data_IF_585338223649
#
_entry.id   IF_585338223649
#
_cell.length_a   1.000
_cell.length_b   1.000
_cell.length_c   1.000
_cell.angle_alpha   90.00
_cell.angle_beta   90.00
_cell.angle_gamma   90.00
#
_symmetry.space_group_name_H-M   'P 1'
#
loop_
_entity.id
_entity.type
_entity.pdbx_description
1 polymer ?
#
# COMPACT_ATOMS: atom_id res chain seq x y z
N UNK A 1 13.60 10.34 6.52
CA UNK A 1 12.42 9.16 7.66
C UNK A 1 11.73 8.28 6.25
N UNK A 2 11.68 6.73 6.97
CA UNK A 2 10.52 5.72 6.40
C UNK A 2 9.66 5.61 6.94
N UNK A 3 8.03 5.86 6.54
CA UNK A 3 7.05 5.28 7.59
C UNK A 3 6.19 4.36 6.78
N UNK A 4 6.18 3.16 7.27
CA UNK A 4 5.99 1.83 6.32
C UNK A 4 4.20 1.70 6.90
N UNK A 5 3.15 1.77 6.06
CA UNK A 5 1.66 1.63 6.30
C UNK A 5 1.35 0.28 6.41
N UNK A 6 0.62 -0.53 7.23
CA UNK A 6 0.37 -1.81 6.68
C UNK A 6 -1.13 -1.87 6.97
N UNK A 7 -1.97 -2.64 6.74
CA UNK A 7 -3.27 -2.67 6.50
C UNK A 7 -4.08 -3.70 5.23
N UNK A 8 -4.94 -4.48 5.54
CA UNK A 8 -6.09 -4.93 4.55
C UNK A 8 -6.54 -4.00 3.12
N UNK A 9 -6.62 -2.24 3.90
CA UNK A 9 -7.60 -1.82 2.88
C UNK A 9 -6.60 -0.59 2.78
N UNK A 10 -5.53 -0.44 2.82
CA UNK A 10 -5.05 0.66 2.81
C UNK A 10 -4.52 1.25 1.38
N UNK A 11 -4.56 -0.16 0.19
CA UNK A 11 -4.39 0.17 -1.12
C UNK A 11 -5.92 0.64 -1.90
N UNK A 12 -7.28 0.47 -1.21
CA UNK A 12 -8.44 0.43 -1.59
C UNK A 12 -9.02 2.18 -1.40
N UNK A 13 -8.26 2.80 -0.17
CA UNK A 13 -8.44 4.05 -0.64
C UNK A 13 -7.22 5.10 -1.13
N UNK A 14 -8.28 5.99 -2.61
CA UNK A 14 -7.08 6.40 -3.02
C UNK A 14 -6.78 7.43 -2.51
N UNK A 15 -6.83 8.22 -1.82
CA UNK A 15 -6.52 9.54 -0.35
C UNK A 15 -5.05 9.30 -0.18
N UNK A 16 -5.20 7.71 0.53
CA UNK A 16 -3.33 7.12 1.15
C UNK A 16 -2.64 6.82 0.14
N UNK A 17 -3.46 6.21 -1.20
CA UNK A 17 -2.55 5.70 -2.33
C UNK A 17 -1.63 7.06 -2.86
N UNK A 18 -2.14 8.22 -2.77
CA UNK A 18 -1.51 9.48 -3.08
C UNK A 18 -0.81 9.90 -2.74
N UNK A 19 -0.96 9.45 -1.36
CA UNK A 19 0.61 10.18 -0.29
C UNK A 19 1.69 8.85 -0.33
N UNK A 20 1.47 7.92 -1.05
CA UNK A 20 2.51 6.91 -0.81
C UNK A 20 3.72 6.58 -2.30
N UNK A 21 4.80 6.61 -1.56
CA UNK A 21 5.85 6.57 -2.76
C UNK A 21 5.97 4.93 -3.16
N UNK A 22 5.50 4.38 -2.61
CA UNK A 22 5.70 3.08 -2.96
C UNK A 22 4.51 2.09 -2.31
N UNK A 23 3.83 1.53 -2.81
CA UNK A 23 2.33 0.54 -2.89
C UNK A 23 2.96 -0.80 -3.11
N UNK A 24 2.83 -1.87 -2.18
CA UNK A 24 3.39 -3.13 -1.70
C UNK A 24 2.10 -4.03 -1.80
N UNK A 25 1.66 -5.09 -2.51
CA UNK A 25 0.63 -6.03 -2.56
C UNK A 25 1.24 -7.37 -1.96
N UNK A 26 0.91 -8.23 -1.01
CA UNK A 26 1.61 -9.49 -0.16
C UNK A 26 0.44 -10.51 -0.49
N UNK A 27 0.68 -10.91 -1.92
CA UNK A 27 -0.39 -12.29 -2.48
C UNK A 27 -0.03 -13.65 -1.67
N UNK A 28 -0.92 -13.99 -1.38
CA UNK A 28 -0.75 -15.65 -0.57
C UNK A 28 -2.41 -16.20 -0.70
N UNK A 29 -2.61 -17.50 -1.24
CA UNK A 29 -3.82 -18.16 -1.80
C UNK A 29 -4.56 -18.22 -0.52
N UNK A 30 -5.79 -18.02 -0.40
CA UNK A 30 -6.76 -17.82 0.53
C UNK A 30 -6.52 -18.98 1.21
N UNK A 31 -6.84 -20.18 1.02
CA UNK A 31 -6.63 -21.66 2.03
C UNK A 31 -5.14 -21.74 3.00
N UNK A 32 -4.05 -21.00 2.39
CA UNK A 32 -2.79 -20.53 3.21
C UNK A 32 -3.04 -19.45 4.09
N UNK A 33 -4.36 -18.92 3.96
CA UNK A 33 -4.05 -17.32 4.70
C UNK A 33 -5.12 -17.62 6.07
N UNK A 34 -6.59 -19.01 5.49
CA UNK A 34 -7.49 -19.15 6.81
C UNK A 34 -6.73 -20.03 7.80
N UNK A 35 -5.98 -20.88 7.06
CA UNK A 35 -5.25 -21.93 7.40
C UNK A 35 -4.50 -20.94 8.81
N UNK A 36 -3.49 -20.05 7.95
CA UNK A 36 -2.27 -19.18 9.26
C UNK A 36 -3.31 -18.19 10.25
N UNK A 37 -4.71 -17.84 9.96
CA UNK A 37 -5.42 -17.21 10.58
C UNK A 37 -6.27 -18.52 11.98
N UNK A 38 -6.73 -19.60 11.40
CA UNK A 38 -6.97 -20.70 12.34
C UNK A 38 -6.03 -20.49 13.15
N UNK A 39 -4.71 -20.73 13.13
CA UNK A 39 -3.60 -21.54 14.09
C UNK A 39 -3.41 -20.20 14.98
N UNK A 40 -3.72 -19.00 14.33
CA UNK A 40 -3.14 -17.48 15.24
C UNK A 40 -4.31 -17.38 16.22
N UNK A 41 -5.85 -16.96 15.34
CA UNK A 41 -6.61 -16.81 16.44
C UNK A 41 -7.10 -17.78 17.20
N UNK A 42 -6.72 -19.38 17.25
CA UNK A 42 -6.90 -20.14 18.31
C UNK A 42 -5.85 -20.06 19.33
N UNK A 43 -4.32 -20.29 19.07
CA UNK A 43 -3.50 -19.59 19.99
C UNK A 43 -3.58 -18.72 20.61
N UNK A 44 -3.66 -17.83 20.04
CA UNK A 44 -3.13 -15.89 20.26
C UNK A 44 -4.50 -15.48 21.66
N UNK A 45 -5.59 -15.95 20.25
CA UNK A 45 -6.63 -14.87 20.93
C UNK A 45 -8.12 -15.95 21.95
N UNK A 46 -7.12 -16.93 21.46
CA UNK A 46 -8.69 -17.86 22.38
C UNK A 46 -9.78 -18.54 21.39
N UNK A 47 -9.98 -18.00 20.33
CA UNK A 47 -11.19 -18.06 19.41
C UNK A 47 -11.34 -20.04 18.98
N UNK A 48 -12.56 -20.13 19.37
CA UNK A 48 -12.74 -21.58 18.85
C UNK A 48 -12.93 -22.00 17.10
N UNK A 49 -12.45 -23.13 16.50
CA UNK A 49 -12.55 -23.36 14.91
C UNK A 49 -13.41 -22.91 14.61
N UNK A 50 -14.68 -23.16 15.01
CA UNK A 50 -16.52 -23.01 14.57
C UNK A 50 -16.74 -21.44 14.51
N UNK A 51 -16.29 -20.61 15.20
CA UNK A 51 -16.16 -19.07 15.34
C UNK A 51 -15.51 -18.40 14.45
N UNK A 52 -14.30 -19.26 13.78
CA UNK A 52 -13.50 -18.38 12.77
C UNK A 52 -13.80 -18.75 11.61
N UNK A 53 -13.88 -20.02 11.44
CA UNK A 53 -15.04 -20.34 9.77
C UNK A 53 -16.35 -19.62 9.93
N UNK A 54 -17.08 -19.34 10.78
CA UNK A 54 -18.16 -18.48 10.54
C UNK A 54 -17.93 -17.19 10.31
N UNK A 55 -16.89 -16.68 11.19
CA UNK A 55 -16.42 -15.33 10.56
C UNK A 55 -15.76 -15.20 9.46
N UNK A 56 -15.27 -15.87 9.15
CA UNK A 56 -14.46 -16.19 7.58
C UNK A 56 -15.29 -16.16 6.31
N UNK A 57 -16.48 -17.53 6.48
CA UNK A 57 -17.81 -17.33 5.55
C UNK A 57 -18.43 -16.16 5.16
N UNK A 58 -18.89 -15.69 6.59
CA UNK A 58 -19.76 -14.24 6.31
C UNK A 58 -19.17 -13.12 6.40
N UNK A 59 -17.92 -12.40 6.37
CA UNK A 59 -17.45 -11.53 6.41
C UNK A 59 -16.34 -11.17 5.89
N UNK A 60 -15.37 -12.44 6.59
CA UNK A 60 -13.24 -12.23 5.78
C UNK A 60 -13.75 -12.20 4.50
N UNK A 61 -14.32 -13.59 4.08
CA UNK A 61 -13.81 -13.91 2.64
C UNK A 61 -15.06 -11.95 1.44
N UNK A 62 -16.40 -12.36 1.76
CA UNK A 62 -16.60 -11.20 0.64
C UNK A 62 -16.41 -10.26 0.75
N UNK A 63 -15.71 -9.44 2.30
CA UNK A 63 -15.11 -8.31 2.65
C UNK A 63 -13.47 -8.37 1.45
N UNK A 64 -13.15 -9.72 1.65
CA UNK A 64 -11.81 -9.68 0.81
C UNK A 64 -11.73 -9.84 -0.81
N UNK A 65 -12.76 -10.07 -0.57
CA UNK A 65 -13.48 -10.19 -2.49
C UNK A 65 -13.69 -9.40 -3.02
N UNK A 66 -14.60 -8.14 -2.38
CA UNK A 66 -14.82 -6.79 -3.07
C UNK A 66 -14.12 -6.21 -2.93
N UNK A 67 -13.39 -5.97 -1.74
CA UNK A 67 -12.52 -4.47 -1.74
C UNK A 67 -10.90 -5.12 -1.58
N UNK A 68 -10.14 -6.03 -0.58
CA UNK A 68 -9.40 -6.27 -0.44
C UNK A 68 -8.48 -6.86 -2.04
N UNK A 69 -8.99 -7.86 -2.54
CA UNK A 69 -8.38 -8.24 -3.48
C UNK A 69 -8.50 -7.30 -5.15
N UNK A 70 -9.58 -6.38 -4.78
CA UNK A 70 -9.56 -5.69 -6.57
C UNK A 70 -8.41 -4.63 -6.21
N UNK A 71 -7.90 -4.20 -4.83
CA UNK A 71 -6.87 -3.08 -4.24
C UNK A 71 -5.83 -3.46 -5.04
N UNK A 72 -5.27 -4.17 -4.94
CA UNK A 72 -4.49 -5.74 -5.54
C UNK A 72 -4.04 -4.56 -7.13
N UNK A 73 -4.51 -4.01 -7.78
CA UNK A 73 -4.47 -3.15 -9.26
C UNK A 73 -3.73 -2.37 -8.90
N UNK A 74 -3.49 -1.93 -8.08
CA UNK A 74 -2.57 -0.06 -7.40
C UNK A 74 -1.89 -0.40 -6.86
N UNK A 75 -1.33 -1.58 -7.15
CA UNK A 75 0.43 -1.99 -6.09
C UNK A 75 1.45 -1.96 -7.37
N UNK A 76 2.30 -1.09 -6.71
CA UNK A 76 3.87 -0.84 -7.55
C UNK A 76 4.75 -2.26 -8.08
N UNK A 77 4.04 -3.37 -6.57
CA UNK A 77 5.10 -4.93 -6.23
C UNK A 77 4.22 -5.52 -5.67
N UNK A 78 4.27 -6.83 -6.40
CA UNK A 78 3.34 -7.81 -5.78
C UNK A 78 4.22 -8.96 -5.38
N UNK A 79 4.11 -9.30 -3.89
CA UNK A 79 4.91 -10.35 -3.57
C UNK A 79 4.54 -11.54 -3.29
N UNK A 80 4.66 -12.58 -3.99
CA UNK A 80 3.84 -13.99 -4.02
C UNK A 80 4.35 -14.56 -2.78
N UNK A 81 3.70 -15.34 -1.99
CA UNK A 81 3.98 -16.61 -1.14
C UNK A 81 4.08 -15.84 0.71
N UNK A 82 4.01 -14.40 0.60
CA UNK A 82 3.88 -13.80 1.90
C UNK A 82 5.04 -13.18 2.70
N UNK A 83 5.37 -12.85 3.52
CA UNK A 83 6.81 -12.43 4.26
C UNK A 83 7.57 -14.04 4.22
N UNK A 84 7.74 -14.90 3.61
CA UNK A 84 8.65 -15.99 3.61
C UNK A 84 9.34 -15.77 1.93
N UNK A 85 9.02 -15.08 1.47
CA UNK A 85 9.87 -14.49 -0.27
C UNK A 85 11.09 -13.81 0.25
N UNK A 86 11.85 -14.24 0.96
CA UNK A 86 13.38 -13.37 1.56
C UNK A 86 14.00 -12.72 0.39
N UNK A 87 13.61 -13.16 -1.18
CA UNK A 87 14.34 -12.49 -2.16
C UNK A 87 13.55 -11.14 -2.59
N UNK A 88 12.46 -11.46 -2.49
CA UNK A 88 11.59 -10.39 -2.94
C UNK A 88 11.53 -9.07 -1.83
N UNK A 89 11.68 -9.52 -0.73
CA UNK A 89 11.90 -8.74 0.20
C UNK A 89 13.47 -7.90 0.12
N UNK A 90 14.59 -8.57 0.20
CA UNK A 90 15.75 -8.52 -0.03
C UNK A 90 15.96 -7.08 -1.32
N UNK A 91 15.13 -7.39 -2.33
CA UNK A 91 14.79 -6.15 -3.52
C UNK A 91 14.36 -5.19 -2.95
N UNK A 92 13.36 -5.52 -2.22
CA UNK A 92 12.66 -4.10 -1.63
C UNK A 92 13.73 -3.12 -0.97
N UNK A 93 13.97 -3.85 -0.34
CA UNK A 93 15.34 -3.41 0.91
C UNK A 93 16.41 -2.77 0.34
N UNK A 94 16.71 -3.32 -0.83
CA UNK A 94 17.50 -2.40 -1.76
C UNK A 94 17.18 -1.24 -2.55
N UNK A 95 16.19 -1.46 -3.33
CA UNK A 95 15.67 -0.24 -3.48
C UNK A 95 15.22 0.81 -2.54
N UNK A 96 14.96 0.48 -1.03
CA UNK A 96 14.38 1.50 -0.39
C UNK A 96 16.04 1.71 0.00
N UNK A 97 16.75 1.19 0.41
CA UNK A 97 18.02 1.71 0.45
C UNK A 97 18.80 2.82 -0.07
N UNK A 98 18.90 2.50 -1.75
CA UNK A 98 19.13 3.49 -2.24
C UNK A 98 18.59 5.13 -2.87
N UNK A 99 16.91 4.47 -1.93
CA UNK A 99 16.44 6.04 -2.55
C UNK A 99 16.60 6.73 -1.06
N UNK A 100 16.58 6.28 0.03
CA UNK A 100 17.25 6.95 0.79
C UNK A 100 18.61 7.28 0.30
N UNK A 101 19.51 6.55 -0.34
CA UNK A 101 21.10 7.65 -0.23
C UNK A 101 20.91 8.46 -1.36
N UNK A 102 20.16 8.37 -2.31
CA UNK A 102 19.67 9.16 -3.63
C UNK A 102 19.24 10.78 -2.54
N UNK A 103 17.87 10.31 -1.85
CA UNK A 103 17.32 11.80 -1.23
C UNK A 103 18.01 12.16 0.07
N UNK A 104 19.19 11.76 0.69
CA UNK A 104 20.59 12.22 0.92
C UNK A 104 21.41 13.11 0.77
N UNK A 105 21.98 13.21 -0.56
CA UNK A 105 22.40 13.89 -1.60
C UNK A 105 21.66 14.86 -2.01
N UNK A 106 20.70 14.87 -2.52
CA UNK A 106 19.57 15.76 -2.90
C UNK A 106 19.57 17.07 -1.24
N UNK A 107 19.61 16.46 -0.29
CA UNK A 107 18.94 17.23 1.37
C UNK A 107 20.42 17.92 1.15
N UNK A 108 21.25 17.17 1.42
CA UNK A 108 22.83 17.74 1.30
C UNK A 108 23.38 19.09 0.14
N UNK A 109 22.98 18.83 -0.90
CA UNK A 109 22.95 19.98 -2.33
C UNK A 109 21.90 21.17 -2.30
N UNK A 110 20.84 20.89 -1.40
CA UNK A 110 20.08 22.02 -1.47
C UNK A 110 19.70 22.87 -0.17
N UNK A 111 20.63 22.32 1.30
CA UNK A 111 20.87 22.45 2.33
C UNK A 111 22.31 23.30 2.38
N UNK A 112 22.85 24.21 1.68
CA UNK A 112 23.94 24.88 2.40
C UNK A 112 24.32 24.98 3.74
N UNK A 113 23.77 25.05 4.30
CA UNK A 113 23.86 25.79 5.67
C UNK A 113 23.89 24.39 6.77
N UNK A 114 23.97 23.10 6.51
CA UNK A 114 23.74 21.84 7.50
C UNK A 114 24.86 22.07 7.90
N UNK A 115 26.14 21.94 7.32
CA UNK A 115 27.56 21.94 7.95
C UNK A 115 28.28 23.57 8.12
N UNK A 116 28.28 23.85 9.40
CA UNK A 116 29.87 24.69 10.13
C UNK A 116 29.67 24.59 11.44
N UNK A 117 30.09 23.18 11.52
CA UNK A 117 31.19 22.67 12.51
C UNK A 117 32.38 22.29 12.31
N UNK A 118 33.32 22.87 11.64
CA UNK A 118 34.80 22.41 11.65
C UNK A 118 35.54 21.56 10.40
N UNK A 119 36.45 22.34 9.89
CA UNK A 119 37.83 21.61 8.87
C UNK A 119 37.57 21.95 7.33
N UNK A 120 38.59 23.24 7.29
CA UNK A 120 39.19 23.41 5.57
C UNK A 120 39.75 22.60 4.99
N UNK A 121 38.99 22.09 3.82
CA UNK A 121 39.62 22.36 2.88
C UNK A 121 38.83 21.96 1.13
N UNK A 122 38.99 22.91 0.23
CA UNK A 122 38.56 22.68 -1.05
C UNK A 122 38.41 22.89 -2.10
N UNK A 123 38.77 21.91 -3.10
CA UNK A 123 38.33 22.36 -4.26
C UNK A 123 37.89 21.28 -5.01
N UNK A 124 36.55 21.28 -5.75
CA UNK A 124 36.52 21.48 -7.33
C UNK A 124 35.09 22.19 -7.23
N UNK A 125 35.11 23.10 -8.30
CA UNK A 125 33.41 23.67 -8.99
C UNK A 125 33.41 22.52 -10.22
N UNK A 126 32.16 21.68 -10.06
CA UNK A 126 32.23 20.96 -11.97
C UNK A 126 30.50 21.75 -12.28
N UNK A 127 30.90 23.01 -12.84
CA UNK A 127 29.31 23.16 -13.78
C UNK A 127 29.12 21.54 -14.85
N UNK A 128 28.01 21.31 -14.70
CA UNK A 128 26.29 21.96 -15.22
C UNK A 128 25.75 20.92 -15.97
N UNK A 129 24.51 20.66 -16.63
CA UNK A 129 23.81 21.90 -17.32
C UNK A 129 21.98 22.48 -16.75
N UNK A 130 21.88 23.34 -17.38
CA UNK A 130 20.71 23.67 -17.66
C UNK A 130 19.53 22.99 -18.35
N UNK A 131 18.81 21.88 -18.34
CA UNK A 131 17.62 21.64 -19.49
C UNK A 131 16.91 22.84 -19.44
N UNK A 132 17.40 23.53 -20.31
CA UNK A 132 15.89 24.54 -21.02
C UNK A 132 14.99 23.56 -21.28
N UNK A 133 14.12 24.04 -21.52
CA UNK A 133 12.50 23.41 -22.55
C UNK A 133 11.45 22.22 -22.01
N UNK A 134 10.49 22.62 -20.90
CA UNK A 134 8.86 22.02 -21.43
C UNK A 134 8.02 22.67 -20.18
N UNK A 135 7.04 22.89 -20.51
CA UNK A 135 5.97 23.96 -19.97
C UNK A 135 5.50 24.08 -18.75
N UNK A 136 5.08 24.95 -17.92
CA UNK A 136 4.26 25.51 -16.82
C UNK A 136 3.01 24.86 -17.78
N UNK A 137 2.47 24.20 -16.84
CA UNK A 137 0.59 24.02 -16.82
C UNK A 137 -0.03 25.07 -15.78
N UNK A 138 -0.06 26.73 -16.27
CA UNK A 138 -0.95 27.26 -15.82
C UNK A 138 -2.49 27.10 -15.76
N UNK A 139 -3.37 25.94 -15.53
CA UNK A 139 -4.90 26.51 -15.73
C UNK A 139 -5.57 26.71 -14.47
N UNK A 140 -5.66 28.10 -14.66
CA UNK A 140 -7.15 28.77 -13.57
C UNK A 140 -8.40 28.61 -14.35
N UNK A 141 -9.13 27.64 -13.95
CA UNK A 141 -10.58 27.98 -14.22
C UNK A 141 -11.00 27.51 -12.99
N UNK A 142 -12.08 28.23 -12.52
CA UNK A 142 -13.51 28.09 -11.82
C UNK A 142 -14.85 28.18 -12.99
N UNK A 143 -16.04 27.57 -12.76
CA UNK A 143 -16.34 27.60 -11.79
C UNK A 143 -17.56 26.35 -12.07
N UNK A 144 -18.52 25.76 -10.94
CA UNK A 144 -19.99 25.51 -11.14
C UNK A 144 -20.24 24.10 -10.47
N UNK A 145 -20.92 24.62 -9.52
CA UNK A 145 -21.74 23.23 -8.60
C UNK A 145 -21.91 22.25 -8.89
N UNK A 146 -21.41 21.18 -8.56
CA UNK A 146 -21.66 19.77 -8.88
C UNK A 146 -22.30 19.33 -8.02
N UNK A 147 -23.83 18.82 -8.19
CA UNK A 147 -25.15 18.79 -7.73
C UNK A 147 -24.91 17.24 -7.20
N UNK A 148 -24.65 16.62 -5.88
CA UNK A 148 -24.53 15.17 -5.98
C UNK A 148 -26.06 14.63 -6.19
N UNK A 149 -26.39 13.60 -7.27
CA UNK A 149 -27.41 13.04 -6.75
C UNK A 149 -28.07 11.97 -5.80
N UNK A 150 -29.35 12.30 -5.53
CA UNK A 150 -29.83 11.53 -4.03
C UNK A 150 -29.68 9.91 -4.35
N UNK A 151 -29.48 10.04 -2.83
CA UNK A 151 -29.37 8.46 -2.29
C UNK A 151 -30.36 7.87 -3.07
N UNK A 152 -29.93 6.54 -3.35
CA UNK A 152 -30.24 4.91 -3.59
C UNK A 152 -30.00 4.53 -2.44
N UNK A 153 -31.56 4.09 -1.80
CA UNK A 153 -31.38 2.73 -0.92
C UNK A 153 -31.13 1.59 -1.59
N UNK A 154 -30.23 1.04 -1.31
CA UNK A 154 -29.72 -0.32 -2.04
C UNK A 154 -30.56 -1.49 -0.31
N UNK A 155 -31.85 -1.83 -0.91
CA UNK A 155 -32.03 -2.78 -0.06
C UNK A 155 -31.53 -4.47 -0.98
N UNK A 156 -30.34 -4.95 0.04
CA UNK A 156 -29.92 -6.36 -0.86
C UNK A 156 -30.90 -7.38 -0.22
N UNK A 157 -31.94 -7.52 -0.74
CA UNK A 157 -32.49 -9.44 -0.70
C UNK A 157 -31.24 -10.43 -0.97
N UNK A 158 -30.74 -10.94 -0.28
CA UNK A 158 -29.84 -12.45 -0.17
C UNK A 158 -30.80 -13.35 -0.64
N UNK A 159 -30.55 -14.32 -1.57
CA UNK A 159 -31.26 -15.56 -1.71
C UNK A 159 -30.73 -16.31 -0.76
N UNK A 160 -32.21 -17.07 0.24
CA UNK A 160 -31.79 -17.87 1.14
C UNK A 160 -30.76 -19.24 0.36
N UNK A 161 -30.07 -19.72 1.61
CA UNK A 161 -29.02 -20.63 1.69
C UNK A 161 -29.72 -22.02 1.80
N UNK A 162 -29.48 -22.71 0.88
CA UNK A 162 -29.60 -24.54 0.83
C UNK A 162 -28.83 -25.21 -0.58
N UNK A 163 -27.74 -25.52 -0.76
CA UNK A 163 -27.64 -27.50 -1.45
C UNK A 163 -26.26 -27.42 -0.76
N UNK A 164 -26.31 -28.95 -0.04
CA UNK A 164 -24.93 -29.50 0.67
C UNK A 164 -24.13 -29.54 -0.21
N UNK A 165 -23.04 -29.66 0.48
CA UNK A 165 -21.56 -30.61 0.14
C UNK A 165 -21.40 -31.82 0.70
N UNK A 166 -21.80 -33.04 -0.08
CA UNK A 166 -21.35 -34.23 0.25
C UNK A 166 -19.80 -34.44 -0.40
N UNK A 167 -18.92 -35.13 0.18
CA UNK A 167 -17.50 -35.20 -0.01
C UNK A 167 -17.49 -36.19 -1.33
#
# INVERSE_FOLDING_TARGET
PIILFEGILILYEQVLRNHMNLKVYVDVEADRRIIRRIDRDMVERGRCFHSIVHQYLDTVKPMHDAFVEPSKQFADVIIPFGGRNIAAIQVLLERLKAHMRNNFAYVQATNPDAQSVGGSDSPIRAMSPVLEGTPIYHSRRTPSTLRLPHEKSFHHEFPPEDVGYSL
#
